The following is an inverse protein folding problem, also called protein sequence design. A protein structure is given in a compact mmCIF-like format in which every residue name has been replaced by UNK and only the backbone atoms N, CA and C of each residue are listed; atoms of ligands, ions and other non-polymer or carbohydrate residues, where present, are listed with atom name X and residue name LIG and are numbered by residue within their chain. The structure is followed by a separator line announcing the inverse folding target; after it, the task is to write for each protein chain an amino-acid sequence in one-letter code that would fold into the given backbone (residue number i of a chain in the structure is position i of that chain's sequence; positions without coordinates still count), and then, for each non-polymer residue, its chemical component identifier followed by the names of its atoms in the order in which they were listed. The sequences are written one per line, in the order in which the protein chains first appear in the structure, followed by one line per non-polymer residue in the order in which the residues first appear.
data_IF_181404470910
#
_entry.id   IF_181404470910
#
_cell.length_a   1.000
_cell.length_b   1.000
_cell.length_c   1.000
_cell.angle_alpha   90.00
_cell.angle_beta   90.00
_cell.angle_gamma   90.00
#
_symmetry.space_group_name_H-M   'P 1'
#
loop_
_entity.id
_entity.type
_entity.pdbx_description
1 polymer ?
#
# COMPACT_ATOMS: atom_id res chain seq x y z
N UNK A 1 -8.92 16.22 6.16
CA UNK A 1 -8.58 16.64 6.78
C UNK A 1 -8.10 15.83 6.93
N UNK A 2 -7.98 15.91 7.84
CA UNK A 2 -7.64 15.20 8.34
C UNK A 2 -7.04 15.24 9.42
N UNK A 3 -6.48 15.98 9.80
CA UNK A 3 -5.66 15.88 10.64
C UNK A 3 -6.05 16.20 12.12
N UNK A 4 -6.15 15.74 13.09
CA UNK A 4 -7.09 16.25 13.69
C UNK A 4 -6.35 15.79 14.90
N UNK A 5 -6.02 16.65 15.57
CA UNK A 5 -5.19 17.01 17.04
C UNK A 5 -6.28 17.13 17.72
N UNK A 6 -6.83 16.77 18.57
CA UNK A 6 -7.85 17.22 19.72
C UNK A 6 -7.07 17.47 20.71
N UNK A 7 -7.05 18.18 21.20
CA UNK A 7 -6.79 19.02 23.12
C UNK A 7 -7.89 18.88 23.74
N UNK A 8 -8.06 17.90 24.46
CA UNK A 8 -8.91 18.00 25.27
C UNK A 8 -8.63 18.75 26.42
N UNK A 9 -9.00 19.52 26.89
CA UNK A 9 -8.96 20.05 28.37
C UNK A 9 -10.16 19.98 29.20
N UNK A 10 -9.74 19.14 30.26
CA UNK A 10 -10.86 18.89 31.20
C UNK A 10 -11.23 20.22 31.78
N UNK A 11 -11.78 20.67 32.55
CA UNK A 11 -12.15 22.00 33.87
C UNK A 11 -11.61 21.36 34.79
N UNK A 12 -11.27 22.21 35.42
CA UNK A 12 -10.42 21.83 36.53
C UNK A 12 -9.80 20.60 36.87
N UNK A 13 -8.69 20.30 35.74
CA UNK A 13 -7.86 19.53 36.08
C UNK A 13 -7.42 19.28 34.41
N UNK A 14 -7.28 20.50 33.72
CA UNK A 14 -7.04 20.28 32.84
C UNK A 14 -5.75 19.34 32.68
N UNK A 15 -5.71 18.15 32.50
CA UNK A 15 -4.65 18.08 31.57
C UNK A 15 -4.95 18.08 31.08
N UNK A 16 -3.97 18.40 29.76
CA UNK A 16 -4.28 18.57 28.64
C UNK A 16 -4.37 17.17 27.65
N UNK A 17 -5.04 16.42 27.28
CA UNK A 17 -5.04 15.56 26.98
C UNK A 17 -4.96 15.24 25.13
N UNK A 18 -4.06 15.18 24.98
CA UNK A 18 -3.71 15.14 23.40
C UNK A 18 -3.98 13.69 22.69
N UNK A 19 -4.86 13.94 21.83
CA UNK A 19 -5.32 12.99 21.13
C UNK A 19 -4.61 13.16 19.59
N UNK A 20 -3.99 12.03 19.66
CA UNK A 20 -3.60 12.40 18.03
C UNK A 20 -4.60 11.21 17.49
N UNK A 21 -5.21 11.86 16.98
CA UNK A 21 -5.79 10.90 15.29
C UNK A 21 -4.62 10.33 14.52
N UNK A 22 -4.18 9.53 14.09
CA UNK A 22 -3.34 9.22 13.02
C UNK A 22 -4.40 9.85 11.89
N UNK A 23 -4.10 10.24 11.46
CA UNK A 23 -4.92 10.71 10.16
C UNK A 23 -4.09 10.53 9.22
N UNK A 24 -4.34 9.29 8.58
CA UNK A 24 -3.29 8.71 7.02
C UNK A 24 -4.21 9.72 6.14
N UNK A 25 -3.09 9.85 5.43
CA UNK A 25 -3.52 11.22 4.27
C UNK A 25 -2.80 10.04 2.58
N UNK A 26 -3.91 9.98 1.76
CA UNK A 26 -3.63 9.24 0.48
C UNK A 26 -2.69 10.52 -0.17
N UNK A 27 -1.54 9.89 -0.72
CA UNK A 27 -0.72 11.18 -1.28
C UNK A 27 -0.61 10.42 -2.86
N UNK A 28 -0.29 8.78 -3.14
CA UNK A 28 -0.53 8.98 -4.37
C UNK A 28 -1.51 7.48 -4.71
N UNK A 29 -1.86 7.38 -5.79
CA UNK A 29 -3.10 7.23 -6.36
C UNK A 29 -3.08 6.59 -7.79
N UNK A 30 -2.66 5.75 -7.71
CA UNK A 30 -1.76 5.85 -9.17
C UNK A 30 -2.21 4.28 -9.94
N UNK A 31 -3.06 4.83 -11.20
CA UNK A 31 -3.59 3.14 -12.04
C UNK A 31 -2.37 3.37 -13.70
N UNK A 32 -1.81 2.81 -14.02
CA UNK A 32 -1.04 2.88 -15.14
C UNK A 32 -1.08 1.55 -15.94
N UNK A 33 -1.59 1.70 -17.45
CA UNK A 33 -2.03 0.95 -17.94
C UNK A 33 -1.01 0.35 -18.76
N UNK A 34 -0.55 -1.37 -18.61
CA UNK A 34 0.29 -1.74 -19.19
C UNK A 34 0.18 -2.09 -20.91
N UNK A 35 0.92 -1.84 -21.42
CA UNK A 35 0.50 -2.14 -23.12
C UNK A 35 0.19 -3.59 -23.46
N UNK A 36 0.10 -3.74 -24.57
CA UNK A 36 0.09 -5.43 -24.70
C UNK A 36 1.16 -5.89 -24.97
N UNK A 37 2.42 -4.94 -25.56
CA UNK A 37 3.48 -5.43 -25.76
C UNK A 37 4.67 -5.60 -24.35
N UNK A 38 3.50 -4.99 -23.35
CA UNK A 38 4.57 -5.12 -21.92
C UNK A 38 4.20 -6.08 -21.45
N UNK A 39 2.91 -6.65 -21.97
CA UNK A 39 2.42 -7.81 -21.03
C UNK A 39 1.20 -7.47 -20.70
N UNK A 40 0.26 -6.40 -20.81
CA UNK A 40 -1.18 -6.09 -20.38
C UNK A 40 -1.14 -6.05 -18.93
N UNK A 41 -2.45 -5.41 -18.84
CA UNK A 41 -2.70 -5.20 -17.41
C UNK A 41 -2.70 -3.78 -17.14
N UNK A 42 -2.51 -4.01 -15.62
CA UNK A 42 -2.24 -2.68 -14.93
C UNK A 42 -1.86 -2.79 -13.73
N UNK A 43 -1.11 -1.92 -13.37
CA UNK A 43 -0.57 -1.32 -11.80
C UNK A 43 -1.44 -0.67 -11.50
N UNK A 44 -1.39 -1.03 -10.36
CA UNK A 44 -1.83 0.37 -9.17
C UNK A 44 -1.46 0.40 -7.73
N UNK A 45 -1.19 1.92 -7.48
CA UNK A 45 0.32 1.83 -6.50
C UNK A 45 -0.77 3.09 -5.72
N UNK A 46 -0.93 2.82 -4.74
CA UNK A 46 -1.40 3.26 -3.45
C UNK A 46 -0.83 3.21 -2.01
N UNK A 47 -0.56 5.21 -1.60
CA UNK A 47 0.21 5.42 -0.83
C UNK A 47 -0.40 6.38 0.35
N UNK A 48 -0.51 5.94 1.54
CA UNK A 48 -0.68 6.92 2.27
C UNK A 48 0.10 7.18 3.74
N UNK A 49 0.30 8.41 4.25
CA UNK A 49 1.30 8.62 5.26
C UNK A 49 0.63 9.53 6.29
N UNK A 50 1.28 9.07 7.52
CA UNK A 50 0.88 10.21 8.52
C UNK A 50 0.92 11.38 8.07
N UNK A 51 -0.08 12.21 8.35
CA UNK A 51 -0.17 13.45 8.46
C UNK A 51 1.09 15.04 8.82
N UNK A 52 1.55 13.93 9.85
CA UNK A 52 2.21 14.51 10.51
C UNK A 52 3.56 14.20 10.23
N UNK A 53 4.47 12.94 10.39
CA UNK A 53 5.58 12.71 10.41
C UNK A 53 5.86 12.27 8.58
N UNK A 54 4.81 11.91 8.34
CA UNK A 54 5.11 12.05 7.08
C UNK A 54 5.30 10.85 6.44
N UNK A 55 5.35 9.51 7.21
CA UNK A 55 6.03 8.45 7.23
C UNK A 55 5.29 7.46 6.45
N UNK A 56 5.00 6.73 6.01
CA UNK A 56 3.98 5.92 5.27
C UNK A 56 3.41 5.24 6.26
N UNK A 57 2.09 4.87 6.28
CA UNK A 57 1.45 4.19 7.30
C UNK A 57 0.79 3.28 6.28
N UNK A 58 0.25 3.41 4.91
CA UNK A 58 -0.73 2.03 4.53
C UNK A 58 0.17 2.36 3.14
N UNK A 59 -0.06 0.88 2.72
CA UNK A 59 0.39 1.21 1.09
C UNK A 59 -0.46 0.15 0.35
N UNK A 60 -0.54 -0.23 -0.99
CA UNK A 60 -1.05 -1.14 -1.95
C UNK A 60 -0.29 -0.93 -3.12
N UNK A 61 0.22 -1.78 -3.85
CA UNK A 61 1.21 -2.20 -4.72
C UNK A 61 0.82 -3.42 -5.39
N UNK A 62 -0.18 -3.19 -6.61
CA UNK A 62 -0.68 -4.20 -6.76
C UNK A 62 -0.15 -4.49 -8.62
N UNK A 63 0.02 -5.94 -9.46
CA UNK A 63 -0.55 -5.67 -10.74
C UNK A 63 -1.37 -6.71 -11.13
N UNK A 64 -2.05 -6.02 -11.76
CA UNK A 64 -3.86 -6.63 -11.90
C UNK A 64 -3.62 -7.18 -13.58
N UNK A 65 -4.23 -8.08 -14.01
CA UNK A 65 -4.69 -8.53 -14.84
C UNK A 65 -5.40 -10.17 -15.23
N UNK A 66 -6.17 -9.50 -15.31
CA UNK A 66 -7.35 -11.20 -15.32
C UNK A 66 -7.35 -12.20 -16.42
N UNK A 67 -6.80 -11.77 -17.17
CA UNK A 67 -5.61 -12.89 -18.45
C UNK A 67 -4.53 -13.47 -17.44
N UNK A 68 -4.04 -13.64 -16.57
CA UNK A 68 -3.32 -14.43 -16.05
C UNK A 68 -3.83 -14.91 -15.01
N UNK A 69 -4.51 -14.40 -13.89
CA UNK A 69 -4.94 -14.91 -12.79
C UNK A 69 -6.51 -14.10 -12.84
N UNK A 70 -7.40 -14.60 -12.78
CA UNK A 70 -8.59 -14.08 -12.67
C UNK A 70 -9.24 -13.69 -11.27
N UNK A 71 -8.35 -14.31 -10.16
CA UNK A 71 -8.80 -14.84 -8.41
C UNK A 71 -8.54 -13.55 -8.24
N UNK A 72 -8.89 -13.36 -6.78
CA UNK A 72 -8.70 -12.03 -6.30
C UNK A 72 -8.83 -10.93 -7.35
N UNK A 73 -9.25 -10.35 -7.16
CA UNK A 73 -10.02 -9.11 -8.35
C UNK A 73 -8.95 -9.13 -9.45
N UNK A 74 -8.66 -10.31 -10.00
CA UNK A 74 -7.13 -10.38 -11.14
C UNK A 74 -5.95 -9.60 -10.46
N UNK A 75 -5.36 -9.67 -9.51
CA UNK A 75 -4.27 -9.44 -8.51
C UNK A 75 -3.36 -10.34 -8.59
N UNK A 76 -2.48 -10.20 -9.79
CA UNK A 76 -1.70 -11.66 -10.17
C UNK A 76 -0.38 -11.14 -8.80
N UNK A 77 0.18 -10.30 -8.47
CA UNK A 77 0.95 -9.86 -7.70
C UNK A 77 0.63 -8.47 -6.75
N UNK A 78 0.98 -8.82 -5.83
CA UNK A 78 0.74 -7.17 -4.47
C UNK A 78 1.65 -7.38 -3.71
N UNK A 79 2.13 -6.06 -2.95
CA UNK A 79 2.41 -6.13 -1.59
C UNK A 79 1.34 -4.98 -1.16
N UNK A 80 1.25 -5.05 0.17
CA UNK A 80 0.52 -3.88 0.98
C UNK A 80 0.49 -4.48 2.39
N UNK A 81 0.24 -3.41 3.38
CA UNK A 81 0.54 -4.03 4.26
C UNK A 81 -1.01 -3.52 5.36
N UNK A 82 -2.23 -4.07 4.91
CA UNK A 82 -3.61 -4.47 4.90
C UNK A 82 -3.41 -5.54 6.19
N UNK A 83 -4.48 -5.28 7.01
CA UNK A 83 -4.67 -6.25 8.11
C UNK A 83 -3.25 -7.10 8.51
N UNK A 84 -2.64 -5.68 9.12
CA UNK A 84 -1.91 -6.12 10.33
C UNK A 84 -0.85 -6.65 10.41
N UNK A 85 0.11 -6.20 9.25
CA UNK A 85 1.62 -6.59 8.79
C UNK A 85 1.76 -6.64 7.33
N UNK A 86 2.70 -7.12 6.76
CA UNK A 86 3.23 -6.75 5.29
C UNK A 86 3.37 -7.97 5.01
N UNK A 87 2.52 -7.89 3.79
CA UNK A 87 1.65 -8.98 2.62
C UNK A 87 2.40 -9.20 1.49
N UNK A 88 2.99 -10.07 0.84
CA UNK A 88 2.62 -10.50 -0.76
C UNK A 88 2.19 -11.16 -0.80
N UNK A 89 1.34 -11.27 -2.02
CA UNK A 89 0.19 -11.44 -2.47
C UNK A 89 0.65 -12.38 -4.23
N UNK A 90 0.22 -13.27 -4.61
CA UNK A 90 1.51 -14.23 -5.50
C UNK A 90 0.35 -14.92 -6.07
N UNK A 91 -0.68 -14.56 -7.13
CA UNK A 91 -1.80 -15.99 -7.69
C UNK A 91 -2.41 -16.76 -6.37
N UNK A 92 -3.03 -15.12 -5.57
CA UNK A 92 -3.73 -15.82 -4.45
C UNK A 92 -3.07 -16.19 -3.68
N UNK A 93 -1.79 -16.61 -3.07
CA UNK A 93 -1.56 -16.76 -2.15
C UNK A 93 -0.75 -15.74 -1.41
N UNK A 94 -0.97 -15.79 -0.19
CA UNK A 94 -0.85 -14.81 0.55
C UNK A 94 0.28 -14.96 1.68
N UNK A 95 1.42 -14.44 2.02
CA UNK A 95 2.21 -14.81 2.51
C UNK A 95 2.83 -13.64 3.49
N UNK A 96 3.39 -13.63 4.55
CA UNK A 96 3.84 -12.34 5.42
C UNK A 96 5.27 -12.48 5.09
N UNK A 97 5.84 -10.72 4.95
CA UNK A 97 7.03 -10.38 4.03
C UNK A 97 7.97 -9.20 5.21
N UNK A 98 9.44 -9.45 5.66
CA UNK A 98 9.69 -8.94 6.44
C UNK A 98 9.77 -7.38 5.62
N UNK A 99 9.28 -6.26 6.11
CA UNK A 99 9.44 -5.14 6.11
C UNK A 99 10.59 -4.36 6.38
N UNK A 100 11.07 -3.83 5.35
CA UNK A 100 12.34 -2.85 5.54
C UNK A 100 12.15 -1.41 5.41
N UNK A 101 12.12 -1.18 4.17
CA UNK A 101 11.08 -0.01 4.30
C UNK A 101 10.14 0.05 2.84
N UNK A 102 9.59 1.26 2.87
CA UNK A 102 8.62 1.18 1.39
C UNK A 102 9.80 1.22 0.52
N UNK A 103 10.52 1.97 0.36
CA UNK A 103 11.15 2.17 -0.77
C UNK A 103 11.89 0.69 -1.27
N UNK A 104 12.20 -0.19 0.16
CA UNK A 104 12.61 -1.99 -0.49
C UNK A 104 11.41 -2.84 -0.91
N UNK A 105 10.14 -2.38 -0.28
CA UNK A 105 9.02 -2.69 -0.78
C UNK A 105 8.99 -2.46 -2.33
N UNK A 106 8.93 -1.79 -2.41
CA UNK A 106 8.81 -0.37 -3.97
C UNK A 106 9.61 -1.38 -5.31
N UNK A 107 10.86 -1.87 -4.50
CA UNK A 107 11.49 -2.14 -5.51
C UNK A 107 11.69 -3.96 -5.51
N UNK A 108 11.03 -4.63 -4.74
CA UNK A 108 10.75 -6.15 -4.76
C UNK A 108 9.59 -5.93 -5.40
N UNK A 109 8.58 -4.69 -5.58
CA UNK A 109 7.33 -5.44 -6.27
C UNK A 109 8.31 -5.44 -7.64
N UNK A 110 9.18 -3.99 -8.07
CA UNK A 110 9.35 -3.92 -9.32
C UNK A 110 10.00 -5.07 -9.74
N UNK A 111 11.12 -5.83 -8.91
CA UNK A 111 11.73 -6.69 -9.45
C UNK A 111 10.70 -7.82 -9.95
N UNK A 112 9.77 -8.83 -8.98
CA UNK A 112 8.89 -9.53 -8.90
C UNK A 112 7.79 -9.82 -10.56
N UNK A 113 7.77 -7.73 -10.61
CA UNK A 113 6.60 -7.77 -12.11
C UNK A 113 7.74 -8.01 -13.26
N UNK A 114 8.99 -7.58 -13.04
CA UNK A 114 9.72 -7.78 -14.18
C UNK A 114 10.07 -9.07 -14.51
N UNK A 115 10.24 -9.78 -13.48
CA UNK A 115 10.17 -11.58 -13.51
C UNK A 115 9.45 -12.36 -14.33
N UNK A 116 8.06 -11.67 -13.44
CA UNK A 116 6.87 -11.99 -13.73
C UNK A 116 6.98 -12.06 -15.51
N UNK A 117 6.88 -11.12 -15.72
CA UNK A 117 6.92 -10.46 -17.37
C UNK A 117 7.62 -10.85 -18.36
N UNK A 118 9.08 -11.47 -17.67
CA UNK A 118 10.03 -11.70 -18.55
C UNK A 118 9.99 -13.61 -18.73
N UNK A 119 9.36 -14.00 -17.70
CA UNK A 119 8.97 -15.73 -17.40
C UNK A 119 8.18 -16.25 -18.85
N UNK A 120 7.26 -15.49 -19.31
CA UNK A 120 6.35 -16.05 -20.41
C UNK A 120 7.27 -16.60 -21.91
#
# INVERSE_FOLDING_TARGET
MGDKALIQCLPGGCSAMILFVMADMKIIDESHKISDKRGNGKLRREVWVDSHTRKVTRYNLAYINHNIYSGDNGRVLGYDNAHDGHHRHYFGVVEPVEFVSFEDTEARFEQDWIALKDSK
#
